data_IF_954226137108
#
_entry.id   IF_954226137108
#
_cell.length_a   1.000
_cell.length_b   1.000
_cell.length_c   1.000
_cell.angle_alpha   90.00
_cell.angle_beta   90.00
_cell.angle_gamma   90.00
#
_symmetry.space_group_name_H-M   'P 1'
#
loop_
_entity.id
_entity.type
_entity.pdbx_description
1 polymer ?
#
# COMPACT_ATOMS: atom_id res chain seq x y z
N UNK A 1 7.71 9.91 25.11
CA UNK A 1 6.79 9.86 24.61
C UNK A 1 5.80 10.76 23.79
N UNK A 2 6.44 12.33 23.13
CA UNK A 2 6.13 13.15 22.67
C UNK A 2 6.13 12.71 20.85
N UNK A 3 7.45 12.08 20.60
CA UNK A 3 7.67 11.81 19.58
C UNK A 3 6.77 10.77 18.29
N UNK A 4 6.27 9.72 19.27
CA UNK A 4 5.03 8.85 18.60
C UNK A 4 3.93 9.65 18.07
N UNK A 5 3.80 10.14 18.52
CA UNK A 5 2.54 11.36 17.96
C UNK A 5 2.48 12.26 16.80
N UNK A 6 3.53 12.43 16.41
CA UNK A 6 3.68 12.78 15.15
C UNK A 6 3.46 11.87 13.83
N UNK A 7 3.71 10.58 14.23
CA UNK A 7 3.05 9.59 13.16
C UNK A 7 1.19 9.41 13.12
N UNK A 8 0.60 10.20 12.08
CA UNK A 8 -0.73 9.96 12.27
C UNK A 8 -1.20 11.34 12.98
N UNK A 9 -0.68 12.09 13.38
CA UNK A 9 -1.22 13.19 14.11
C UNK A 9 -2.39 13.54 13.69
N UNK A 10 -2.51 13.89 12.52
CA UNK A 10 -3.77 14.24 11.81
C UNK A 10 -4.95 13.37 11.62
N UNK A 11 -5.02 12.19 12.03
CA UNK A 11 -5.79 11.63 12.24
C UNK A 11 -6.94 11.83 13.89
N UNK A 12 -6.09 12.36 14.67
CA UNK A 12 -6.40 12.46 15.92
C UNK A 12 -7.76 13.49 16.03
N UNK A 13 -7.74 14.54 15.41
CA UNK A 13 -9.13 15.49 14.90
C UNK A 13 -10.18 14.96 14.58
N UNK A 14 -9.94 14.24 13.88
CA UNK A 14 -11.31 13.26 13.08
C UNK A 14 -11.62 11.77 14.41
N UNK A 15 -10.97 11.20 14.83
CA UNK A 15 -11.73 10.59 16.19
C UNK A 15 -12.24 11.56 17.44
N UNK A 16 -11.63 12.59 17.26
CA UNK A 16 -12.50 13.72 18.22
C UNK A 16 -13.49 14.45 17.96
N UNK A 17 -13.60 14.55 16.93
CA UNK A 17 -14.86 15.56 16.41
C UNK A 17 -16.37 14.85 15.71
N UNK A 18 -16.55 13.02 15.75
CA UNK A 18 -17.32 12.38 15.19
C UNK A 18 -17.72 11.35 16.01
N UNK A 19 -18.72 10.67 16.76
CA UNK A 19 -18.89 9.84 16.81
C UNK A 19 -19.82 8.81 16.11
N UNK A 20 -20.46 9.70 14.94
CA UNK A 20 -21.17 9.35 14.24
C UNK A 20 -20.48 9.25 12.50
N UNK A 21 -19.70 8.52 11.51
CA UNK A 21 -19.16 9.03 10.71
C UNK A 21 -20.30 8.99 9.35
N UNK A 22 -21.18 10.44 9.21
CA UNK A 22 -21.72 10.46 8.39
C UNK A 22 -20.73 10.03 6.73
N UNK A 23 -21.84 9.79 6.27
CA UNK A 23 -20.83 9.80 4.19
C UNK A 23 -20.65 10.94 3.85
N UNK A 24 -21.43 12.08 4.42
CA UNK A 24 -20.94 13.39 3.63
C UNK A 24 -19.66 14.26 4.06
N UNK A 25 -19.53 13.73 5.11
CA UNK A 25 -18.10 14.81 5.54
C UNK A 25 -16.92 14.21 5.17
N UNK A 26 -16.67 13.49 4.00
CA UNK A 26 -16.05 12.76 3.73
C UNK A 26 -14.36 13.90 3.19
N UNK A 27 -13.42 13.92 3.99
CA UNK A 27 -12.10 14.54 3.54
C UNK A 27 -11.92 14.31 1.89
N UNK A 28 -11.69 15.12 1.15
CA UNK A 28 -11.62 15.35 -0.67
C UNK A 28 -10.58 13.82 -0.44
N UNK A 29 -10.58 12.88 -1.53
CA UNK A 29 -9.08 12.10 -1.88
C UNK A 29 -8.50 12.95 -2.17
N UNK A 30 -7.33 12.40 -1.93
CA UNK A 30 -5.54 12.93 -2.46
C UNK A 30 -5.55 12.46 -4.02
N UNK A 31 -5.29 13.67 -5.11
CA UNK A 31 -5.39 13.61 -6.57
C UNK A 31 -4.77 11.94 -6.86
N UNK A 32 -4.07 11.55 -6.21
CA UNK A 32 -3.52 10.17 -7.04
C UNK A 32 -4.06 9.12 -6.00
N UNK A 33 -5.31 9.46 -5.44
CA UNK A 33 -6.08 8.17 -5.15
C UNK A 33 -7.24 8.61 -5.93
N UNK A 34 -7.17 9.46 -6.88
CA UNK A 34 -8.54 10.06 -7.59
C UNK A 34 -8.69 8.36 -8.87
N UNK A 35 -9.73 8.04 -9.23
CA UNK A 35 -10.10 7.24 -10.08
C UNK A 35 -9.55 7.58 -11.49
N UNK A 36 -9.91 8.45 -11.36
CA UNK A 36 -9.34 8.81 -13.24
C UNK A 36 -7.65 8.40 -12.96
N UNK A 37 -7.09 9.26 -12.14
CA UNK A 37 -5.70 9.29 -12.50
C UNK A 37 -5.21 7.60 -12.44
N UNK A 38 -5.74 7.06 -11.68
CA UNK A 38 -5.48 5.52 -11.30
C UNK A 38 -6.07 4.61 -12.63
N UNK A 39 -6.90 4.79 -13.13
CA UNK A 39 -7.16 4.88 -14.36
C UNK A 39 -6.60 4.48 -15.36
N UNK A 40 -6.01 6.29 -16.31
CA UNK A 40 -5.33 6.44 -16.87
C UNK A 40 -4.05 5.57 -16.92
N UNK A 41 -2.97 5.78 -15.38
CA UNK A 41 -2.05 4.93 -15.46
C UNK A 41 -2.00 3.64 -15.61
N UNK A 42 -3.32 2.95 -15.28
CA UNK A 42 -3.02 1.34 -15.50
C UNK A 42 -3.45 1.44 -17.31
N UNK A 43 -4.10 2.02 -17.75
CA UNK A 43 -4.42 2.19 -19.09
C UNK A 43 -3.43 2.21 -20.42
N UNK A 44 -2.29 3.04 -19.75
CA UNK A 44 -1.27 3.16 -20.53
C UNK A 44 -0.23 2.18 -20.44
N UNK A 45 -0.09 1.61 -19.21
CA UNK A 45 0.60 0.23 -19.02
C UNK A 45 -0.29 -0.75 -20.04
N UNK A 46 -1.31 -0.99 -20.25
CA UNK A 46 -2.06 -2.00 -20.67
C UNK A 46 -2.11 -1.78 -22.30
N UNK A 47 -2.10 -0.74 -22.99
CA UNK A 47 -2.03 -0.19 -24.12
C UNK A 47 -0.57 -0.45 -24.24
N UNK A 48 0.36 -0.16 -23.47
CA UNK A 48 2.09 -0.53 -24.05
C UNK A 48 2.22 -2.10 -24.37
N UNK A 49 1.32 -2.75 -23.39
CA UNK A 49 1.44 -4.05 -23.45
C UNK A 49 1.39 -4.79 -24.10
N UNK A 50 0.00 -3.91 -25.12
CA UNK A 50 -0.98 -4.43 -26.09
C UNK A 50 0.13 -4.32 -27.45
N UNK A 51 0.74 -2.90 -27.60
CA UNK A 51 1.56 -2.39 -29.21
C UNK A 51 2.41 -3.45 -28.43
N UNK A 52 3.37 -3.62 -27.65
CA UNK A 52 4.69 -4.62 -28.06
C UNK A 52 4.12 -5.95 -28.12
N UNK A 53 3.08 -6.57 -27.64
CA UNK A 53 2.65 -7.92 -27.80
C UNK A 53 2.35 -8.47 -29.22
N UNK A 54 1.54 -7.01 -30.17
CA UNK A 54 1.69 -7.10 -31.53
C UNK A 54 3.13 -6.95 -32.19
N UNK A 55 4.01 -6.10 -31.52
CA UNK A 55 4.92 -5.97 -32.36
C UNK A 55 6.03 -7.47 -32.15
N UNK A 56 5.33 -8.47 -31.52
CA UNK A 56 6.51 -9.13 -30.52
C UNK A 56 5.70 -10.85 -31.11
N UNK A 57 4.32 -10.76 -31.89
CA UNK A 57 3.95 -11.90 -32.38
C UNK A 57 3.39 -12.80 -31.14
N UNK A 58 2.81 -12.06 -30.19
CA UNK A 58 2.80 -12.76 -28.79
C UNK A 58 1.18 -12.73 -28.14
N UNK A 59 0.47 -13.34 -27.37
CA UNK A 59 -0.14 -13.10 -26.70
C UNK A 59 -0.53 -11.72 -25.20
N UNK A 60 -1.02 -10.85 -25.36
CA UNK A 60 -0.55 -9.84 -24.20
C UNK A 60 -1.47 -10.42 -23.10
N UNK A 61 -0.63 -9.69 -21.98
CA UNK A 61 -0.62 -10.57 -20.55
C UNK A 61 -0.66 -9.53 -19.43
N UNK A 62 -2.36 -9.53 -18.76
CA UNK A 62 -2.61 -8.84 -18.23
C UNK A 62 -1.79 -8.34 -16.71
N UNK A 63 -1.07 -9.86 -16.45
CA UNK A 63 -0.45 -9.76 -15.03
C UNK A 63 0.95 -8.82 -15.57
N UNK A 64 1.38 -8.91 -16.62
CA UNK A 64 2.70 -8.02 -16.93
C UNK A 64 2.55 -6.65 -16.85
N UNK A 65 0.96 -5.94 -17.50
CA UNK A 65 1.02 -4.83 -17.77
C UNK A 65 0.78 -4.43 -16.19
N UNK A 66 -0.19 -5.19 -15.39
CA UNK A 66 -0.11 -5.25 -13.87
C UNK A 66 1.13 -4.39 -13.16
N UNK A 67 2.06 -5.85 -13.50
CA UNK A 67 3.34 -5.80 -12.56
C UNK A 67 4.27 -4.35 -12.78
N UNK A 68 4.11 -4.33 -14.69
CA UNK A 68 4.95 -3.17 -14.88
C UNK A 68 4.37 -1.62 -14.14
N UNK A 69 3.16 -1.28 -13.97
CA UNK A 69 2.49 0.06 -13.17
C UNK A 69 3.02 -0.26 -11.75
N UNK A 70 2.82 -1.82 -10.34
CA UNK A 70 2.61 -1.50 -9.44
C UNK A 70 4.21 -2.30 -8.83
N UNK A 71 4.60 -3.13 -9.84
CA UNK A 71 5.55 -3.92 -9.76
C UNK A 71 7.03 -3.14 -8.63
N UNK A 72 7.39 -2.33 -9.06
CA UNK A 72 8.31 -1.35 -8.46
C UNK A 72 8.30 -0.92 -7.28
N UNK A 73 6.60 -0.12 -6.85
CA UNK A 73 6.51 0.07 -5.46
C UNK A 73 6.04 -1.22 -4.65
N UNK A 74 5.76 -2.52 -5.19
CA UNK A 74 5.57 -3.65 -4.51
C UNK A 74 6.87 -4.04 -4.22
N UNK A 75 7.74 -4.29 -4.64
CA UNK A 75 9.39 -4.73 -4.60
C UNK A 75 9.90 -3.84 -3.54
N UNK A 76 9.71 -2.38 -3.27
CA UNK A 76 10.11 -1.76 -2.43
C UNK A 76 9.59 -1.53 -0.94
N UNK A 77 7.85 -1.74 -0.79
CA UNK A 77 7.32 -2.45 0.45
C UNK A 77 7.82 -4.05 0.46
N UNK A 78 7.74 -4.50 -0.25
CA UNK A 78 8.69 -5.93 0.61
C UNK A 78 9.84 -6.02 0.91
N UNK A 79 10.44 -5.24 0.42
CA UNK A 79 12.07 -5.00 0.14
C UNK A 79 11.81 -4.10 1.94
N UNK A 80 10.94 -3.54 2.12
CA UNK A 80 10.77 -3.17 3.82
C UNK A 80 10.34 -4.10 4.45
N UNK A 81 10.07 -5.32 4.16
CA UNK A 81 9.24 -5.93 4.82
C UNK A 81 10.51 -6.69 5.48
N UNK A 82 11.69 -7.08 4.69
CA UNK A 82 12.85 -7.75 5.20
C UNK A 82 13.00 -7.15 6.21
N UNK A 83 13.43 -5.86 5.94
CA UNK A 83 13.77 -4.99 7.17
C UNK A 83 12.80 -4.94 8.47
N UNK A 84 11.30 -5.03 8.39
CA UNK A 84 10.96 -5.48 10.04
C UNK A 84 11.06 -6.65 10.06
N UNK A 85 11.13 -7.94 9.23
CA UNK A 85 11.40 -9.20 10.27
C UNK A 85 12.73 -8.93 10.53
N UNK A 86 13.87 -8.18 9.55
CA UNK A 86 15.12 -8.18 10.49
C UNK A 86 15.18 -7.54 11.89
N UNK A 87 14.58 -6.71 12.12
CA UNK A 87 14.22 -5.69 13.41
C UNK A 87 13.59 -6.52 14.64
N UNK A 88 12.67 -7.95 14.13
CA UNK A 88 12.02 -8.19 15.00
C UNK A 88 12.90 -9.34 15.60
N UNK A 89 14.08 -9.74 14.60
CA UNK A 89 15.01 -10.86 15.13
C UNK A 89 15.84 -10.16 15.59
N UNK A 90 16.45 -8.99 15.63
CA UNK A 90 17.32 -8.02 16.38
C UNK A 90 17.04 -7.86 17.41
N UNK A 91 15.36 -7.80 17.80
CA UNK A 91 14.40 -7.40 19.26
C UNK A 91 14.66 -9.02 19.73
N UNK A 92 14.45 -9.80 19.68
CA UNK A 92 14.47 -10.94 20.40
C UNK A 92 15.97 -11.68 20.78
N UNK A 93 17.18 -10.78 19.92
CA UNK A 93 18.60 -11.88 20.30
C UNK A 93 18.83 -10.91 21.45
N UNK A 94 18.46 -9.50 21.23
CA UNK A 94 18.50 -8.51 22.50
C UNK A 94 17.77 -8.81 24.15
N UNK A 95 17.08 -9.27 23.85
CA UNK A 95 15.61 -9.80 24.90
C UNK A 95 17.14 -10.76 25.29
N UNK A 96 17.26 -11.83 24.64
CA UNK A 96 18.13 -12.47 25.02
C UNK A 96 19.38 -12.67 26.17
N UNK A 97 19.98 -11.66 25.53
CA UNK A 97 21.44 -11.36 26.08
C UNK A 97 20.95 -10.29 27.63
N UNK A 98 19.54 -9.35 27.37
CA UNK A 98 19.78 -8.67 28.68
C UNK A 98 18.62 -9.99 29.49
N UNK A 99 18.15 -11.38 29.14
CA UNK A 99 17.68 -12.10 30.20
C UNK A 99 18.75 -12.92 30.57
N UNK A 100 19.65 -13.22 30.45
CA UNK A 100 20.96 -14.05 30.46
C UNK A 100 21.82 -12.48 31.73
N UNK A 101 22.05 -10.97 31.47
CA UNK A 101 22.72 -10.21 31.68
C UNK A 101 22.27 -8.99 31.66
N UNK A 102 21.69 -8.82 32.59
CA UNK A 102 20.68 -7.22 32.60
C UNK A 102 21.20 -6.18 32.94
N UNK A 103 22.07 -5.52 31.47
CA UNK A 103 23.02 -4.61 31.72
C UNK A 103 21.82 -3.50 30.98
N UNK A 104 21.97 -2.13 31.41
CA UNK A 104 20.90 -1.24 31.69
C UNK A 104 21.28 -0.52 29.83
N UNK A 105 22.77 -1.30 29.21
CA UNK A 105 22.61 -0.78 27.66
C UNK A 105 21.78 -2.02 26.91
N UNK A 106 21.57 -2.97 27.19
CA UNK A 106 20.70 -4.33 26.75
C UNK A 106 18.89 -3.39 26.70
N UNK A 107 18.96 -2.89 27.73
CA UNK A 107 17.36 -2.34 28.38
C UNK A 107 16.94 -1.06 27.08
N UNK A 108 18.13 -0.06 27.19
CA UNK A 108 17.94 0.86 26.21
C UNK A 108 18.24 0.63 24.92
N UNK A 109 19.00 -0.19 24.09
CA UNK A 109 18.84 -1.42 22.96
C UNK A 109 17.64 -1.40 22.67
N UNK A 110 16.87 -2.39 23.50
CA UNK A 110 15.61 -3.30 23.18
C UNK A 110 14.64 -1.92 23.22
N UNK A 111 14.26 -1.01 24.14
CA UNK A 111 13.28 -0.18 23.83
C UNK A 111 13.77 0.88 22.45
N UNK A 112 14.74 0.77 22.19
CA UNK A 112 15.09 1.65 20.85
C UNK A 112 14.89 0.96 19.65
N UNK A 113 15.11 -0.15 19.53
CA UNK A 113 14.48 -1.22 18.23
C UNK A 113 13.26 -1.56 18.59
N UNK A 114 12.90 -1.54 19.48
CA UNK A 114 11.05 -1.77 19.72
C UNK A 114 10.09 -0.31 19.17
N UNK A 115 11.05 0.65 19.55
CA UNK A 115 10.03 1.80 19.25
C UNK A 115 9.94 2.15 17.52
N UNK A 116 11.92 2.05 16.85
CA UNK A 116 11.82 1.64 15.66
C UNK A 116 11.03 0.77 14.39
N UNK A 117 11.24 -0.83 15.39
CA UNK A 117 9.95 -1.50 14.48
C UNK A 117 8.26 -1.43 14.90
N UNK A 118 7.74 -0.60 15.68
CA UNK A 118 6.53 -0.59 15.26
C UNK A 118 6.55 0.44 14.61
N UNK A 119 7.19 1.35 14.62
CA UNK A 119 6.58 2.45 13.97
C UNK A 119 7.28 2.26 12.57
N UNK A 120 7.84 1.98 11.86
CA UNK A 120 8.36 0.76 10.57
C UNK A 120 7.33 0.20 10.31
N UNK A 121 6.64 -0.78 11.08
CA UNK A 121 5.63 -1.69 11.09
C UNK A 121 4.11 -0.67 10.96
N UNK A 122 4.07 -0.03 11.12
CA UNK A 122 2.67 0.71 11.17
C UNK A 122 2.33 1.66 9.73
N UNK A 123 4.28 2.32 9.26
CA UNK A 123 4.05 3.04 7.95
C UNK A 123 3.75 2.45 7.21
N UNK A 124 4.11 0.78 7.10
CA UNK A 124 4.83 -0.20 6.15
C UNK A 124 3.10 -0.99 5.32
N UNK A 125 2.30 -1.02 7.02
CA UNK A 125 0.96 -1.35 6.96
C UNK A 125 0.18 -0.58 6.22
N UNK A 126 0.34 0.65 6.43
CA UNK A 126 -0.61 1.81 6.01
C UNK A 126 -0.07 2.19 4.25
N UNK A 127 1.14 1.74 3.50
CA UNK A 127 1.42 1.80 2.53
C UNK A 127 1.34 0.71 1.96
N UNK A 128 0.97 -0.42 2.57
CA UNK A 128 0.59 -1.75 1.47
C UNK A 128 -1.14 -1.40 1.55
N UNK A 129 -1.76 -1.29 2.93
CA UNK A 129 -3.18 -0.82 2.61
C UNK A 129 -3.38 -0.06 1.12
N UNK A 130 -2.63 1.14 1.60
CA UNK A 130 -2.56 2.29 0.51
C UNK A 130 -2.81 2.08 -1.01
N UNK A 131 -1.54 0.96 -1.35
CA UNK A 131 -1.45 -0.29 -3.15
C UNK A 131 -2.37 -0.85 -2.92
N UNK A 132 -3.07 -1.54 -1.93
CA UNK A 132 -4.57 -2.41 -2.45
C UNK A 132 -5.59 -1.67 -2.60
N UNK A 133 -5.58 -0.54 -2.40
CA UNK A 133 -7.04 0.44 -2.64
C UNK A 133 -6.84 0.72 -4.00
N UNK A 134 -5.82 1.08 -4.40
CA UNK A 134 -5.13 1.57 -5.53
C UNK A 134 -5.46 0.64 -6.53
N UNK A 135 -4.64 -0.48 -6.09
CA UNK A 135 -4.86 -1.70 -7.61
C UNK A 135 -6.46 -1.74 -7.59
N UNK A 136 -7.15 -1.97 -6.20
CA UNK A 136 -8.75 -2.71 -6.34
C UNK A 136 -9.15 -1.61 -7.20
N UNK A 137 -9.17 -0.70 -6.99
CA UNK A 137 -10.43 1.04 -7.75
C UNK A 137 -9.94 1.16 -9.13
N UNK A 138 -8.52 0.27 -9.46
CA UNK A 138 -7.95 0.31 -10.74
C UNK A 138 -8.46 -0.49 -11.66
N UNK A 139 -8.76 -2.06 -11.07
CA UNK A 139 -8.92 -3.15 -11.41
C UNK A 139 -10.85 -3.00 -12.07
N UNK A 140 -11.22 -2.34 -10.95
CA UNK A 140 -12.98 -2.46 -11.11
C UNK A 140 -13.33 -0.93 -12.23
N UNK A 141 -12.19 -0.48 -12.02
CA UNK A 141 -12.63 0.63 -13.18
C UNK A 141 -12.64 -0.04 -14.89
N UNK A 142 -11.44 -0.42 -14.71
CA UNK A 142 -10.91 -1.50 -16.14
C UNK A 142 -11.78 -2.46 -16.17
N UNK A 143 -12.59 -3.23 -15.52
CA UNK A 143 -13.63 -4.34 -15.87
C UNK A 143 -14.68 -3.51 -15.80
N UNK A 144 -15.00 -2.35 -15.29
CA UNK A 144 -16.64 -1.40 -15.68
C UNK A 144 -16.58 -0.86 -16.92
N UNK A 145 -15.76 -0.73 -17.72
CA UNK A 145 -15.15 0.23 -18.89
C UNK A 145 -15.16 -1.71 -20.20
N UNK A 146 -14.92 -2.70 -19.48
CA UNK A 146 -14.68 -3.75 -20.65
C UNK A 146 -16.44 -3.97 -20.56
N UNK A 147 -17.13 -4.14 -19.41
CA UNK A 147 -18.38 -4.82 -19.38
C UNK A 147 -19.58 -3.39 -19.90
N UNK A 148 -19.10 -2.32 -19.91
CA UNK A 148 -20.44 -1.15 -20.03
C UNK A 148 -20.72 -1.65 -21.18
N UNK A 149 -19.90 -1.79 -22.59
CA UNK A 149 -20.12 -1.42 -23.67
C UNK A 149 -20.58 -3.05 -24.03
N UNK A 150 -20.38 -3.93 -23.60
CA UNK A 150 -20.82 -5.62 -23.94
C UNK A 150 -22.40 -5.43 -23.49
N UNK A 151 -22.47 -4.96 -22.94
CA UNK A 151 -23.97 -4.40 -21.76
C UNK A 151 -24.65 -4.03 -23.29
N UNK A 152 -24.58 -2.10 -23.32
CA UNK A 152 -25.16 -2.08 -24.19
C UNK A 152 -25.42 -2.96 -25.43
N UNK A 153 -24.67 -3.84 -25.88
CA UNK A 153 -24.67 -4.29 -27.01
C UNK A 153 -25.61 -5.32 -27.17
N UNK A 154 -25.73 -5.71 -25.78
CA UNK A 154 -26.99 -7.16 -25.51
C UNK A 154 -28.48 -6.58 -25.10
N UNK A 155 -28.43 -5.39 -24.72
CA UNK A 155 -29.73 -4.69 -24.80
C UNK A 155 -30.21 -4.12 -26.14
N UNK A 156 -29.33 -3.86 -26.90
CA UNK A 156 -29.81 -3.37 -28.32
C UNK A 156 -30.24 -4.34 -29.32
N UNK A 157 -29.89 -5.43 -29.27
CA UNK A 157 -29.81 -6.85 -30.26
C UNK A 157 -30.82 -7.84 -29.07
#
# INVERSE_FOLDING_TARGET
>A
MKYFINVFRWLLPIFKSHPELSIDKRFPLRDSLQSVHLREHIERCWTNELLASIDSNRKPRFLYAAWRCYGPAYVIVSTCLLIIEFLCALQALLYYYYAFEPRPLFSWALWSVTLLYVVTKHLWKASVCHMGIQLRVSLQTLLLKKVSPLYLYWNVN
#
